data_IF_254830807755
#
_entry.id   IF_254830807755
#
_cell.length_a   1.000
_cell.length_b   1.000
_cell.length_c   1.000
_cell.angle_alpha   90.00
_cell.angle_beta   90.00
_cell.angle_gamma   90.00
#
_symmetry.space_group_name_H-M   'P 1'
#
loop_
_entity.id
_entity.type
_entity.pdbx_description
1 polymer ?
#
# COMPACT_ATOMS: atom_id res chain seq x y z
N UNK A 1 5.28 -23.89 -9.42
CA UNK A 1 5.94 -22.54 -9.53
C UNK A 1 5.14 -21.85 -10.25
N UNK A 2 4.70 -20.83 -10.02
CA UNK A 2 3.48 -19.84 -10.48
C UNK A 2 3.92 -18.62 -10.86
N UNK A 3 4.17 -18.00 -11.82
CA UNK A 3 4.70 -17.42 -13.20
C UNK A 3 4.07 -16.12 -13.34
N UNK A 4 4.74 -14.77 -12.65
CA UNK A 4 3.92 -13.48 -13.60
C UNK A 4 4.24 -13.00 -14.30
N UNK A 5 2.88 -12.59 -15.33
CA UNK A 5 2.83 -12.66 -16.77
C UNK A 5 2.69 -11.20 -16.79
N UNK A 6 3.52 -10.44 -17.57
CA UNK A 6 3.27 -8.60 -18.01
C UNK A 6 2.52 -9.49 -19.20
N UNK A 7 1.41 -8.36 -19.43
CA UNK A 7 0.65 -8.42 -20.33
C UNK A 7 0.62 -7.39 -20.54
N UNK A 8 1.00 -6.40 -21.77
CA UNK A 8 0.82 -5.32 -22.58
C UNK A 8 -0.16 -5.11 -23.35
N UNK A 9 -1.42 -4.45 -22.85
CA UNK A 9 -2.25 -4.13 -24.05
C UNK A 9 -2.40 -2.72 -23.90
N UNK A 10 -2.15 -2.05 -25.16
CA UNK A 10 -2.62 -0.70 -25.96
C UNK A 10 -2.28 0.26 -24.92
N UNK A 11 -1.06 0.89 -24.99
CA UNK A 11 -0.82 2.60 -24.53
C UNK A 11 -1.39 2.58 -23.18
N UNK A 12 -1.65 1.69 -22.00
CA UNK A 12 -1.77 2.91 -20.81
C UNK A 12 -0.90 1.57 -19.60
N UNK A 13 -0.52 1.13 -18.94
CA UNK A 13 0.12 0.77 -18.17
C UNK A 13 -1.63 0.36 -16.81
N UNK A 14 -2.12 -0.39 -16.89
CA UNK A 14 -2.84 -1.32 -16.30
C UNK A 14 -2.27 -2.60 -15.54
N UNK A 15 -2.07 -2.18 -14.35
CA UNK A 15 -1.65 -3.41 -13.30
C UNK A 15 -2.83 -4.40 -13.07
N UNK A 16 -2.64 -5.74 -13.91
CA UNK A 16 -3.58 -6.84 -13.62
C UNK A 16 -3.24 -7.46 -12.88
N UNK A 17 -3.60 -7.70 -10.91
CA UNK A 17 -2.86 -9.20 -10.20
C UNK A 17 -3.99 -10.08 -10.61
N UNK A 18 -2.84 -10.97 -11.40
CA UNK A 18 -3.50 -12.31 -10.80
C UNK A 18 -3.60 -13.05 -10.10
N UNK A 19 -4.21 -12.72 -9.10
CA UNK A 19 -4.39 -13.48 -7.35
C UNK A 19 -5.40 -15.03 -8.30
N UNK A 20 -4.84 -15.81 -7.66
CA UNK A 20 -6.00 -16.96 -7.96
C UNK A 20 -7.07 -16.66 -7.02
N UNK A 21 -8.52 -16.88 -7.24
CA UNK A 21 -9.05 -17.30 -6.18
C UNK A 21 -9.18 -18.51 -5.52
N UNK A 22 -10.47 -18.53 -4.73
CA UNK A 22 -10.45 -19.66 -3.76
C UNK A 22 -11.00 -21.59 -5.18
N UNK A 23 -10.94 -20.93 -6.34
CA UNK A 23 -10.97 -22.07 -6.46
C UNK A 23 -9.79 -22.18 -7.38
N UNK A 24 -8.78 -21.80 -7.46
CA UNK A 24 -7.43 -21.54 -8.16
C UNK A 24 -7.74 -21.05 -9.86
N UNK A 25 -8.87 -20.46 -10.21
CA UNK A 25 -9.60 -19.76 -11.61
C UNK A 25 -8.38 -18.43 -11.87
N UNK A 26 -7.85 -18.44 -12.62
CA UNK A 26 -6.93 -17.15 -12.50
C UNK A 26 -7.62 -15.79 -13.37
N UNK A 27 -8.09 -15.27 -12.54
CA UNK A 27 -9.37 -14.21 -13.42
C UNK A 27 -8.62 -12.81 -12.24
N UNK A 28 -8.80 -11.93 -13.83
CA UNK A 28 -8.47 -10.61 -13.67
C UNK A 28 -8.95 -10.23 -12.60
N UNK A 29 -8.90 -9.55 -11.39
CA UNK A 29 -9.74 -8.84 -10.09
C UNK A 29 -8.77 -7.16 -10.33
N UNK A 30 -9.46 -5.94 -10.21
CA UNK A 30 -9.29 -4.82 -9.53
C UNK A 30 -9.28 -5.10 -7.69
N UNK A 31 -7.95 -4.69 -7.40
CA UNK A 31 -7.90 -4.53 -5.83
C UNK A 31 -7.87 -2.94 -5.78
N UNK A 32 -8.20 -2.14 -4.43
CA UNK A 32 -8.39 -1.81 -3.87
C UNK A 32 -8.80 -1.11 -2.34
N UNK A 33 -8.53 -0.38 -1.73
CA UNK A 33 -8.47 0.37 -0.37
C UNK A 33 -9.71 1.69 -0.21
N UNK A 34 -10.83 1.33 0.35
CA UNK A 34 -11.85 2.30 1.42
C UNK A 34 -11.36 3.27 1.96
N UNK A 35 -11.32 4.44 1.98
CA UNK A 35 -10.69 5.53 3.46
C UNK A 35 -11.78 4.96 4.20
N UNK A 36 -13.24 4.56 4.05
CA UNK A 36 -13.82 4.64 5.28
C UNK A 36 -15.20 3.32 5.53
N UNK A 37 -15.84 2.99 6.16
CA UNK A 37 -16.42 1.55 5.94
C UNK A 37 -15.96 0.70 6.53
N UNK A 38 -16.65 -0.70 6.15
CA UNK A 38 -16.27 -1.83 6.78
C UNK A 38 -16.61 -1.73 8.28
N UNK A 39 -15.95 -3.07 9.33
CA UNK A 39 -16.35 -3.49 10.61
C UNK A 39 -16.49 -2.33 11.45
N UNK A 40 -14.74 -1.61 10.60
CA UNK A 40 -14.65 -0.70 12.33
C UNK A 40 -14.76 0.88 11.92
N UNK A 41 -15.47 1.00 10.34
CA UNK A 41 -15.61 2.42 9.94
C UNK A 41 -14.05 3.33 9.19
N UNK A 42 -13.15 2.12 9.20
CA UNK A 42 -11.69 2.33 9.36
C UNK A 42 -11.26 2.32 8.04
N UNK A 43 -11.95 1.86 7.15
CA UNK A 43 -11.84 1.42 5.56
C UNK A 43 -11.18 -0.24 5.37
N UNK A 44 -11.35 -0.67 4.16
CA UNK A 44 -11.50 -2.01 3.70
C UNK A 44 -10.41 -2.49 2.85
N UNK A 45 -9.69 -3.33 2.52
CA UNK A 45 -9.08 -3.91 1.07
C UNK A 45 -10.22 -4.75 0.85
N UNK A 46 -10.56 -4.53 -0.39
CA UNK A 46 -11.41 -5.54 -1.44
C UNK A 46 -11.01 -5.59 -2.73
N UNK A 47 -11.61 -6.61 -3.26
CA UNK A 47 -11.63 -7.06 -4.43
C UNK A 47 -12.46 -6.87 -5.05
N UNK A 48 -12.68 -6.91 -6.51
CA UNK A 48 -13.76 -6.99 -7.41
C UNK A 48 -12.84 -8.30 -8.95
N UNK A 49 -13.42 -9.14 -8.83
CA UNK A 49 -13.17 -9.93 -9.74
C UNK A 49 -14.05 -9.60 -11.21
N UNK A 50 -13.95 -9.91 -12.19
CA UNK A 50 -14.14 -9.03 -13.45
C UNK A 50 -15.54 -10.51 -13.91
N UNK A 51 -15.53 -11.46 -13.48
CA UNK A 51 -16.46 -12.44 -13.47
C UNK A 51 -17.80 -12.86 -12.29
N UNK A 52 -17.17 -12.72 -11.47
CA UNK A 52 -18.42 -12.49 -10.41
C UNK A 52 -19.20 -10.98 -10.10
N UNK A 53 -18.39 -9.53 -11.03
CA UNK A 53 -18.90 -8.19 -10.98
C UNK A 53 -19.69 -8.01 -9.26
N UNK A 54 -18.91 -8.15 -8.68
CA UNK A 54 -19.18 -8.34 -7.29
C UNK A 54 -18.41 -7.59 -6.19
N UNK A 55 -17.88 -6.86 -5.45
CA UNK A 55 -17.12 -6.15 -4.41
C UNK A 55 -16.74 -7.74 -3.36
N UNK A 56 -15.98 -7.77 -3.03
CA UNK A 56 -15.39 -8.55 -1.88
C UNK A 56 -14.68 -8.18 -0.88
N UNK A 57 -14.93 -8.04 -0.16
CA UNK A 57 -14.09 -7.41 0.83
C UNK A 57 -13.54 -7.83 2.17
N UNK A 58 -11.96 -8.11 1.83
CA UNK A 58 -11.14 -9.09 2.06
C UNK A 58 -10.70 -8.75 3.64
N UNK A 59 -10.73 -7.57 3.74
CA UNK A 59 -9.93 -7.26 5.02
C UNK A 59 -10.94 -5.85 5.64
N UNK A 60 -10.67 -5.80 6.58
CA UNK A 60 -11.41 -4.25 7.21
C UNK A 60 -10.56 -3.87 8.24
N UNK A 61 -10.03 -2.55 8.44
CA UNK A 61 -9.03 -2.17 9.13
C UNK A 61 -8.83 -1.78 10.77
N UNK A 62 -8.13 -2.47 11.72
CA UNK A 62 -9.27 -2.11 13.11
C UNK A 62 -8.83 -0.75 13.21
N UNK A 63 -9.78 -0.05 14.04
CA UNK A 63 -9.39 1.28 14.43
C UNK A 63 -8.06 1.28 15.31
N UNK A 64 -7.26 0.54 15.49
CA UNK A 64 -6.36 0.95 16.32
C UNK A 64 -5.04 0.03 15.81
N UNK A 65 -3.78 -0.13 16.15
CA UNK A 65 -2.05 -0.71 16.12
C UNK A 65 -1.99 -1.07 14.67
N UNK A 66 -3.04 -1.42 13.50
CA UNK A 66 -2.74 -2.05 12.22
C UNK A 66 -2.86 -1.37 11.09
N UNK A 67 -3.10 0.19 11.18
CA UNK A 67 -3.14 1.08 10.63
C UNK A 67 -4.75 1.25 10.37
N UNK A 68 -5.22 2.77 9.44
CA UNK A 68 -6.48 3.21 9.98
C UNK A 68 -6.57 4.40 8.55
N UNK A 69 -7.78 4.64 7.49
CA UNK A 69 -7.78 5.30 6.70
C UNK A 69 -6.88 5.25 5.62
N UNK A 70 -6.59 4.32 4.47
CA UNK A 70 -6.11 4.74 3.81
C UNK A 70 -6.31 5.83 2.51
N UNK A 71 -6.27 7.26 3.00
CA UNK A 71 -6.58 7.98 1.88
C UNK A 71 -5.31 7.95 0.87
N UNK A 72 -5.69 8.27 -0.54
CA UNK A 72 -5.42 8.72 -1.66
C UNK A 72 -4.02 7.30 -1.83
N UNK A 73 -4.44 6.12 -0.90
CA UNK A 73 -2.77 4.83 -1.63
C UNK A 73 -3.66 4.27 -2.37
N UNK A 74 -2.90 3.33 -3.38
CA UNK A 74 -3.25 2.37 -4.11
C UNK A 74 -2.02 1.33 -3.38
N UNK A 75 -2.96 0.20 -3.96
CA UNK A 75 -2.01 -1.03 -3.65
C UNK A 75 -0.70 -0.77 -4.55
N UNK A 76 0.25 -1.50 -4.11
CA UNK A 76 1.72 -2.04 -4.74
C UNK A 76 2.11 -3.58 -4.84
N UNK A 77 1.42 -4.54 -5.94
CA UNK A 77 1.78 -5.42 -6.42
C UNK A 77 3.38 -5.94 -5.86
N UNK A 78 4.03 -6.49 -5.34
CA UNK A 78 5.37 -6.63 -4.95
C UNK A 78 5.67 -7.82 -5.89
N UNK A 79 6.67 -8.20 -6.53
CA UNK A 79 7.34 -8.85 -7.56
C UNK A 79 7.67 -10.12 -6.57
N UNK A 80 7.44 -10.26 -4.83
CA UNK A 80 7.52 -11.58 -4.22
C UNK A 80 6.25 -11.90 -3.85
N UNK A 81 5.01 -11.46 -4.88
CA UNK A 81 3.75 -12.13 -4.26
C UNK A 81 3.22 -11.87 -3.42
N UNK A 82 3.43 -10.65 -2.62
CA UNK A 82 2.70 -9.86 -1.89
C UNK A 82 2.09 -8.63 -1.88
N UNK A 83 1.06 -7.85 -1.33
CA UNK A 83 0.92 -6.93 -1.66
C UNK A 83 0.77 -5.71 -0.81
N UNK A 84 1.25 -4.41 -1.53
CA UNK A 84 1.54 -3.56 -0.28
C UNK A 84 0.82 -2.50 -0.05
N UNK A 85 0.91 -1.73 0.65
CA UNK A 85 -0.10 -0.37 0.68
C UNK A 85 0.23 0.27 1.86
N UNK A 86 -0.13 1.22 2.24
CA UNK A 86 -0.26 2.72 2.91
C UNK A 86 -1.42 3.07 3.59
N UNK A 87 -1.50 3.62 5.30
CA UNK A 87 -2.41 4.11 5.58
C UNK A 87 -2.16 5.31 6.09
N UNK A 88 -2.94 6.67 5.80
CA UNK A 88 -2.29 7.67 6.65
C UNK A 88 -2.82 8.08 7.83
N UNK A 89 -3.38 6.92 8.57
CA UNK A 89 -3.80 7.67 9.86
C UNK A 89 -3.45 5.54 11.18
N UNK A 90 -3.87 5.31 12.05
CA UNK A 90 -3.14 4.88 13.22
C UNK A 90 -1.63 4.43 13.09
N UNK A 91 -1.60 3.08 13.50
CA UNK A 91 -0.02 2.58 14.37
C UNK A 91 0.34 3.11 15.19
N UNK A 92 1.14 3.04 15.85
CA UNK A 92 1.80 3.46 16.94
C UNK A 92 1.47 5.12 17.40
N UNK A 93 2.19 5.92 16.52
CA UNK A 93 2.25 7.38 16.58
C UNK A 93 1.05 8.01 16.09
N UNK A 94 -0.44 7.09 15.55
CA UNK A 94 -1.21 7.29 14.88
C UNK A 94 -0.91 8.02 13.96
N UNK A 95 0.02 7.79 13.00
CA UNK A 95 0.66 8.71 11.87
C UNK A 95 0.65 8.06 10.28
N UNK A 96 -0.06 6.73 10.57
CA UNK A 96 0.00 5.70 9.15
C UNK A 96 0.59 4.51 9.56
N UNK A 97 1.05 3.70 8.87
CA UNK A 97 1.73 2.67 8.52
C UNK A 97 1.69 2.20 6.81
N UNK A 98 3.13 1.47 6.94
CA UNK A 98 2.95 0.64 5.51
C UNK A 98 2.80 -0.44 6.34
N UNK A 99 2.39 -1.04 5.44
CA UNK A 99 1.11 -2.86 5.69
C UNK A 99 1.39 -3.75 4.22
N UNK A 100 1.76 -4.87 4.49
CA UNK A 100 1.78 -6.20 3.78
C UNK A 100 0.55 -6.28 3.82
N UNK A 101 -0.18 -7.25 2.69
CA UNK A 101 -0.97 -8.17 2.55
C UNK A 101 -0.42 -9.52 1.96
N UNK A 102 -1.14 -11.04 2.29
CA UNK A 102 -0.76 -11.98 1.43
C UNK A 102 -1.98 -12.58 1.27
N UNK A 103 -2.47 -12.25 -0.16
CA UNK A 103 -3.78 -12.50 -0.55
C UNK A 103 -4.13 -14.21 -0.45
N UNK A 104 -2.90 -14.99 -0.41
CA UNK A 104 -2.87 -16.74 -0.18
C UNK A 104 -3.18 -16.94 0.85
N UNK A 105 -3.28 -16.11 2.22
CA UNK A 105 -3.42 -16.56 3.79
C UNK A 105 -4.31 -15.95 4.05
N UNK A 106 -4.58 -14.37 3.57
CA UNK A 106 -5.40 -13.62 3.80
C UNK A 106 -5.27 -12.54 5.13
N UNK A 107 -3.39 -13.09 5.26
CA UNK A 107 -3.13 -12.04 6.42
C UNK A 107 -2.61 -11.15 5.66
N UNK A 108 -2.88 -9.51 6.85
CA UNK A 108 -1.70 -8.39 6.99
C UNK A 108 -0.77 -8.14 7.83
N UNK A 109 0.20 -7.73 7.41
CA UNK A 109 1.09 -7.90 8.24
C UNK A 109 1.81 -6.29 8.67
N UNK A 110 1.82 -5.55 9.39
CA UNK A 110 2.11 -4.20 9.48
C UNK A 110 3.68 -4.24 9.30
N UNK A 111 4.65 -3.35 8.58
CA UNK A 111 6.13 -3.76 8.47
C UNK A 111 6.87 -2.07 8.78
N UNK A 112 6.23 -1.07 8.74
CA UNK A 112 6.23 0.34 9.51
C UNK A 112 5.64 0.93 10.09
N UNK A 113 5.40 1.32 11.33
CA UNK A 113 4.82 2.52 11.86
C UNK A 113 5.68 3.93 11.28
N UNK A 114 5.03 5.01 11.02
CA UNK A 114 5.16 6.15 10.48
C UNK A 114 5.32 7.14 11.86
N UNK A 115 5.91 7.87 11.76
CA UNK A 115 5.94 8.82 12.86
C UNK A 115 7.41 10.07 12.51
N UNK A 116 7.24 11.07 13.57
CA UNK A 116 8.22 12.27 13.41
C UNK A 116 9.44 11.99 12.20
N UNK A 117 10.42 11.56 12.45
CA UNK A 117 11.94 11.02 11.82
C UNK A 117 11.17 10.14 10.55
N UNK A 118 11.09 9.05 10.37
CA UNK A 118 10.36 8.13 9.26
C UNK A 118 9.25 8.96 8.43
N UNK A 119 9.03 10.18 9.21
CA UNK A 119 7.57 10.95 7.96
C UNK A 119 6.59 10.65 8.57
N UNK A 120 5.22 11.18 8.24
CA UNK A 120 3.45 11.03 9.04
C UNK A 120 2.89 11.05 7.46
N UNK A 121 1.08 10.91 8.13
CA UNK A 121 0.32 10.91 7.30
C UNK A 121 1.14 10.13 5.58
N UNK A 122 1.54 9.49 5.41
CA UNK A 122 1.39 9.02 4.27
C UNK A 122 0.12 8.89 3.11
N UNK A 123 0.52 9.55 2.32
CA UNK A 123 -0.98 10.07 1.26
C UNK A 123 0.36 10.14 -0.05
N UNK A 124 -0.91 8.84 -0.52
CA UNK A 124 -0.16 8.33 -1.96
C UNK A 124 -0.08 6.85 -2.47
N UNK A 125 0.91 6.30 -3.38
CA UNK A 125 1.03 4.87 -3.76
C UNK A 125 2.39 4.86 -3.53
N UNK A 126 2.40 3.43 -3.21
CA UNK A 126 4.06 3.21 -3.72
C UNK A 126 4.31 2.31 -4.41
N UNK A 127 5.57 2.68 -5.36
CA UNK A 127 5.85 2.30 -6.15
C UNK A 127 7.34 1.24 -6.32
N UNK A 128 7.04 -0.03 -6.78
CA UNK A 128 7.83 -0.95 -6.58
C UNK A 128 9.10 -0.76 -7.40
N UNK A 129 10.68 -0.79 -7.66
CA UNK A 129 11.44 -0.08 -8.88
C UNK A 129 12.07 -1.87 -9.13
N UNK A 130 12.72 -1.63 -10.08
CA UNK A 130 13.47 -2.98 -10.71
C UNK A 130 14.61 -3.28 -9.78
N UNK A 131 14.60 -3.31 -8.85
CA UNK A 131 15.27 -3.66 -7.59
C UNK A 131 14.99 -4.38 -6.77
N UNK A 132 13.35 -4.80 -6.73
CA UNK A 132 12.84 -5.15 -5.53
C UNK A 132 12.54 -4.32 -4.59
N UNK A 133 12.87 -3.09 -4.39
CA UNK A 133 12.52 -2.13 -3.63
C UNK A 133 11.35 -1.37 -3.42
N UNK A 134 10.63 -0.92 -2.38
CA UNK A 134 9.46 0.08 -2.45
C UNK A 134 9.96 1.34 -2.24
N UNK A 135 9.32 2.40 -3.01
CA UNK A 135 9.25 3.74 -2.47
C UNK A 135 7.64 4.26 -2.57
N UNK A 136 8.21 5.35 -1.62
CA UNK A 136 6.91 5.78 -1.23
C UNK A 136 7.25 7.48 -0.45
N UNK A 137 5.63 7.99 -0.35
CA UNK A 137 6.23 9.55 0.25
C UNK A 137 5.14 9.60 1.45
N UNK A 138 5.63 10.45 2.44
CA UNK A 138 4.88 10.97 3.35
C UNK A 138 4.56 12.51 3.16
N UNK A 139 3.48 13.13 3.31
CA UNK A 139 3.02 14.59 3.34
C UNK A 139 3.39 15.41 4.37
N UNK A 140 3.74 14.40 5.87
CA UNK A 140 4.18 15.22 6.92
C UNK A 140 5.89 14.63 7.47
N UNK A 141 5.71 14.78 8.46
CA UNK A 141 7.18 14.49 9.43
C UNK A 141 8.20 15.12 8.69
N UNK A 142 9.15 14.38 8.94
CA UNK A 142 11.10 14.40 8.63
C UNK A 142 11.29 15.92 9.23
N UNK A 143 12.49 16.26 9.23
CA UNK A 143 13.64 17.42 10.21
C UNK A 143 12.53 18.25 9.91
N UNK A 144 12.32 18.91 8.42
CA UNK A 144 11.57 19.58 8.58
C UNK A 144 9.82 19.75 8.21
N UNK A 145 9.23 19.04 8.80
CA UNK A 145 7.87 18.92 8.71
C UNK A 145 7.21 18.84 7.81
N UNK A 146 7.68 18.60 6.22
CA UNK A 146 7.28 19.11 4.86
C UNK A 146 6.92 17.67 4.20
N UNK A 147 7.32 16.53 5.03
CA UNK A 147 7.58 14.93 3.83
C UNK A 147 8.64 14.54 4.16
N UNK A 148 8.88 13.42 3.63
CA UNK A 148 9.61 12.28 3.03
C UNK A 148 9.58 11.20 1.95
N UNK A 149 10.45 11.42 1.06
CA UNK A 149 10.76 9.94 0.57
C UNK A 149 11.44 9.04 0.67
N UNK A 150 10.77 7.86 1.03
CA UNK A 150 11.55 6.65 1.67
C UNK A 150 11.09 5.55 0.66
N UNK A 151 12.34 4.41 1.39
CA UNK A 151 12.61 3.11 0.37
C UNK A 151 12.08 2.14 1.48
N UNK A 152 11.75 1.01 1.12
CA UNK A 152 11.55 0.30 2.24
C UNK A 152 12.19 -1.37 1.52
N UNK A 153 12.63 -2.16 1.48
CA UNK A 153 13.23 -3.28 1.18
C UNK A 153 12.32 -4.36 1.54
N UNK A 154 11.55 -5.28 0.85
CA UNK A 154 10.86 -6.44 1.49
C UNK A 154 11.63 -7.94 1.61
N UNK A 155 13.00 -7.58 1.33
CA UNK A 155 13.45 -8.79 1.20
C UNK A 155 14.20 -9.44 2.19
N UNK A 156 14.49 -8.03 3.23
CA UNK A 156 15.02 -8.52 4.69
C UNK A 156 14.30 -7.28 5.35
N UNK A 157 13.01 -6.65 5.31
CA UNK A 157 12.00 -5.92 6.20
C UNK A 157 12.77 -4.80 6.69
N UNK A 158 13.72 -4.07 5.59
CA UNK A 158 14.28 -2.20 6.04
C UNK A 158 14.09 -1.62 5.47
N UNK A 159 13.71 -0.53 6.37
CA UNK A 159 13.32 0.96 5.88
C UNK A 159 13.83 2.05 5.95
N UNK A 160 14.55 2.56 5.46
CA UNK A 160 14.58 3.90 5.30
C UNK A 160 14.37 5.47 4.57
N UNK A 161 14.70 6.57 5.13
CA UNK A 161 14.08 7.54 4.96
C UNK A 161 15.51 7.88 3.66
N UNK A 162 14.84 8.57 2.45
CA UNK A 162 16.08 8.68 1.47
C UNK A 162 16.19 10.35 1.45
N UNK A 163 14.69 11.06 1.66
CA UNK A 163 14.72 12.55 1.36
C UNK A 163 14.20 12.86 2.42
N UNK A 164 14.03 13.73 2.62
CA UNK A 164 13.38 15.24 3.82
C UNK A 164 13.09 16.26 2.90
N UNK A 165 11.96 16.37 2.57
CA UNK A 165 11.48 17.41 1.60
C UNK A 165 11.79 18.49 2.23
N UNK A 166 12.33 19.76 2.06
CA UNK A 166 12.30 21.45 2.44
C UNK A 166 11.37 22.17 2.24
N UNK A 167 10.55 23.44 2.28
CA UNK A 167 10.34 24.62 2.13
C UNK A 167 10.39 24.97 0.50
N UNK A 168 11.78 24.88 0.13
CA UNK A 168 12.20 25.75 -1.54
C UNK A 168 12.07 24.55 -2.17
N UNK A 169 12.29 23.04 -2.12
CA UNK A 169 11.69 21.80 -2.99
C UNK A 169 10.56 21.72 -3.10
N UNK A 170 9.39 22.29 -2.68
CA UNK A 170 8.06 22.05 -2.26
C UNK A 170 7.74 21.16 -0.73
N UNK A 171 6.73 21.22 -0.40
CA UNK A 171 5.94 20.77 0.82
C UNK A 171 4.34 20.02 0.65
N UNK A 172 4.47 18.75 1.69
CA UNK A 172 3.39 18.26 1.26
C UNK A 172 3.39 17.13 0.21
N UNK A 173 4.23 16.81 -0.19
CA UNK A 173 4.35 15.66 -1.78
C UNK A 173 2.78 14.45 -1.28
N UNK A 174 2.40 14.66 -2.63
CA UNK A 174 1.23 13.56 -2.85
C UNK A 174 1.52 12.63 -3.84
N UNK A 175 1.55 11.16 -3.93
CA UNK A 175 2.31 10.17 -4.74
C UNK A 175 0.88 9.58 -5.80
#
# INVERSE_FOLDING_TARGET
MKLFKRITVGGGLFFFVLIPDLSGQQTSAIWGTTSSGGKYNAGTIFYYPDEMQTIRTVFSFPVENEGKSPYYSRLCPGSNGKIYGLTSEGGRYDKGVLFEYDANTGMISKKVDFGKEAGESPRGSLVEASNGKLYGMTCEGGINQCGVIFEFNPANDSFQVKKHFTPSAGKNPYG
#
